data_IF_952158177252
#
_entry.id   IF_952158177252
#
_cell.length_a   1.000
_cell.length_b   1.000
_cell.length_c   1.000
_cell.angle_alpha   90.00
_cell.angle_beta   90.00
_cell.angle_gamma   90.00
#
_symmetry.space_group_name_H-M   'P 1'
#
loop_
_entity.id
_entity.type
_entity.pdbx_description
1 polymer ?
#
# COMPACT_ATOMS: atom_id res chain seq x y z
N UNK A 1 0.67 35.61 -23.07
CA UNK A 1 1.73 35.01 -22.44
C UNK A 1 2.14 34.07 -21.40
N UNK A 2 1.94 32.62 -21.78
CA UNK A 2 2.10 31.86 -20.84
C UNK A 2 3.60 31.39 -20.72
N UNK A 3 4.22 31.71 -18.92
CA UNK A 3 5.30 31.15 -18.46
C UNK A 3 5.20 29.79 -18.10
N UNK A 4 5.89 29.04 -18.96
CA UNK A 4 6.21 27.53 -18.96
C UNK A 4 7.50 27.40 -18.21
N UNK A 5 7.52 27.75 -17.10
CA UNK A 5 8.29 27.68 -15.82
C UNK A 5 9.00 25.83 -16.02
N UNK A 6 9.82 25.72 -17.26
CA UNK A 6 10.94 25.09 -17.37
C UNK A 6 11.69 24.60 -16.14
N UNK A 7 11.04 23.98 -15.27
CA UNK A 7 12.01 23.31 -13.92
C UNK A 7 12.78 22.16 -14.98
N UNK A 8 13.77 22.50 -15.62
CA UNK A 8 14.99 21.71 -16.21
C UNK A 8 15.77 21.60 -14.95
N UNK A 9 15.77 20.69 -14.07
CA UNK A 9 16.43 19.95 -13.20
C UNK A 9 16.91 19.30 -13.33
N UNK A 10 18.56 18.87 -13.02
CA UNK A 10 19.34 18.27 -13.37
C UNK A 10 19.07 16.82 -13.30
N UNK A 11 18.69 15.68 -14.28
CA UNK A 11 18.39 14.64 -14.19
C UNK A 11 19.31 13.79 -12.93
N UNK A 12 20.27 14.09 -12.27
CA UNK A 12 21.76 13.65 -11.33
C UNK A 12 20.88 14.31 -10.01
N UNK A 13 20.42 15.26 -10.18
CA UNK A 13 19.56 15.87 -8.66
C UNK A 13 18.39 15.23 -8.71
N UNK A 14 17.79 14.76 -9.58
CA UNK A 14 16.75 13.94 -9.16
C UNK A 14 16.80 12.90 -9.01
N UNK A 15 17.87 12.18 -9.37
CA UNK A 15 18.60 10.70 -8.94
C UNK A 15 19.03 10.54 -7.46
N UNK A 16 19.45 11.87 -7.02
CA UNK A 16 20.18 11.92 -5.64
C UNK A 16 18.68 12.01 -4.97
N UNK A 17 17.85 12.67 -5.29
CA UNK A 17 16.93 13.15 -4.42
C UNK A 17 16.15 12.27 -4.09
N UNK A 18 16.13 11.14 -5.39
CA UNK A 18 15.14 9.48 -4.90
C UNK A 18 15.83 8.66 -4.01
N UNK A 19 17.52 8.70 -3.86
CA UNK A 19 18.36 7.67 -3.70
C UNK A 19 18.38 8.16 -1.60
N UNK A 20 18.54 8.81 -1.64
CA UNK A 20 18.26 9.81 0.00
C UNK A 20 17.03 9.63 -0.04
N UNK A 21 15.64 9.84 -0.39
CA UNK A 21 14.31 9.31 0.10
C UNK A 21 14.29 8.50 0.38
N UNK A 22 14.51 7.37 -0.65
CA UNK A 22 14.74 5.96 -0.24
C UNK A 22 15.70 5.18 0.99
N UNK A 23 16.86 5.75 0.77
CA UNK A 23 17.16 5.75 2.34
C UNK A 23 16.78 5.98 3.41
N UNK A 24 16.05 7.80 3.59
CA UNK A 24 15.76 7.68 4.86
C UNK A 24 14.20 6.83 5.47
N UNK A 25 13.18 6.19 3.86
CA UNK A 25 12.05 5.74 4.26
C UNK A 25 12.64 4.25 4.85
N UNK A 26 13.77 3.32 4.73
CA UNK A 26 14.31 2.24 5.01
C UNK A 26 15.09 2.96 6.03
N UNK A 27 15.30 3.62 6.54
CA UNK A 27 15.86 4.17 8.39
C UNK A 27 14.41 4.16 9.26
N UNK A 28 13.85 4.79 8.67
CA UNK A 28 12.29 4.86 9.08
C UNK A 28 11.60 3.52 9.13
N UNK A 29 11.46 2.59 8.82
CA UNK A 29 10.84 1.19 8.72
C UNK A 29 11.89 0.72 9.93
N UNK A 30 13.47 0.83 9.55
CA UNK A 30 14.13 -0.06 10.51
C UNK A 30 13.98 0.28 11.97
N UNK A 31 13.69 1.95 12.20
CA UNK A 31 13.54 2.30 13.41
C UNK A 31 12.18 1.49 13.84
N UNK A 32 11.37 1.87 13.25
CA UNK A 32 9.87 0.76 13.81
C UNK A 32 10.10 0.08 14.34
N UNK A 33 10.49 -1.31 13.44
CA UNK A 33 10.98 -2.34 13.65
C UNK A 33 11.89 -2.97 15.01
N UNK A 34 13.19 -1.87 15.35
CA UNK A 34 13.75 -1.86 16.47
C UNK A 34 12.86 -1.40 17.38
N UNK A 35 12.20 -0.49 17.56
CA UNK A 35 11.11 -0.11 18.47
C UNK A 35 9.85 -0.89 19.33
N UNK A 36 10.03 -1.81 18.13
CA UNK A 36 8.95 -2.77 18.43
C UNK A 36 9.19 -4.39 18.32
N UNK A 37 11.05 -4.71 18.48
CA UNK A 37 11.58 -5.51 18.70
C UNK A 37 11.39 -6.33 20.21
N UNK A 38 11.23 -5.08 21.00
CA UNK A 38 11.46 -4.76 22.83
C UNK A 38 10.37 -5.31 23.21
N UNK A 39 8.59 -5.37 22.22
CA UNK A 39 7.37 -5.58 22.96
C UNK A 39 6.95 -6.76 22.72
N UNK A 40 7.82 -8.13 22.97
CA UNK A 40 6.29 -9.29 22.72
C UNK A 40 7.13 -10.16 22.87
N UNK A 41 6.85 -10.80 24.03
CA UNK A 41 6.88 -12.65 24.02
C UNK A 41 5.77 -13.32 23.76
N UNK A 42 5.70 -13.50 22.43
CA UNK A 42 4.31 -13.44 21.19
C UNK A 42 4.74 -13.63 20.43
N UNK A 43 5.76 -14.16 19.79
CA UNK A 43 6.28 -14.96 18.49
C UNK A 43 5.44 -15.99 18.15
N UNK A 44 4.65 -16.13 17.05
CA UNK A 44 3.57 -16.41 16.57
C UNK A 44 4.44 -18.58 15.68
N UNK A 45 4.11 -19.12 15.80
CA UNK A 45 4.54 -20.85 15.78
C UNK A 45 5.55 -20.67 14.37
N UNK A 46 5.81 -19.88 13.78
CA UNK A 46 6.91 -19.80 12.69
C UNK A 46 7.20 -18.21 11.90
N UNK A 47 7.87 -17.68 12.81
CA UNK A 47 8.14 -16.06 11.88
C UNK A 47 9.40 -16.10 10.85
N UNK A 48 10.08 -17.23 10.28
CA UNK A 48 10.86 -17.57 9.61
C UNK A 48 10.00 -17.57 7.96
N UNK A 49 8.47 -18.54 8.34
CA UNK A 49 7.31 -18.47 7.07
C UNK A 49 7.10 -16.59 6.75
N UNK A 50 7.00 -16.13 7.98
CA UNK A 50 6.11 -14.81 7.90
C UNK A 50 6.96 -14.04 7.22
N UNK A 51 8.17 -13.81 7.75
CA UNK A 51 9.38 -13.03 7.18
C UNK A 51 9.41 -13.10 5.57
N UNK A 52 9.58 -14.28 5.15
CA UNK A 52 9.76 -14.75 3.57
C UNK A 52 8.18 -14.26 2.98
N UNK A 53 7.33 -14.77 3.47
CA UNK A 53 6.27 -14.36 2.72
C UNK A 53 5.47 -12.74 2.68
N UNK A 54 6.30 -11.82 3.83
CA UNK A 54 6.18 -10.57 3.70
C UNK A 54 7.10 -9.81 2.55
N UNK A 55 8.12 -10.33 2.23
CA UNK A 55 9.59 -10.29 1.32
C UNK A 55 8.75 -10.74 -0.22
N UNK A 56 8.52 -11.93 -0.08
CA UNK A 56 7.58 -12.20 -1.62
C UNK A 56 6.52 -11.56 -2.23
N UNK A 57 5.26 -10.75 -0.82
CA UNK A 57 4.62 -10.01 -0.84
C UNK A 57 4.53 -8.27 -1.14
N UNK A 58 5.75 -8.36 -0.91
CA UNK A 58 6.46 -7.06 -1.16
C UNK A 58 6.68 -7.18 -2.72
N UNK A 59 7.61 -7.73 -3.17
CA UNK A 59 8.44 -7.93 -4.64
C UNK A 59 6.64 -8.11 -5.53
N UNK A 60 5.99 -8.48 -5.26
CA UNK A 60 4.64 -8.53 -6.13
C UNK A 60 4.16 -7.71 -5.97
N UNK A 61 4.23 -6.81 -4.91
CA UNK A 61 3.24 -5.24 -4.74
C UNK A 61 3.86 -3.92 -6.03
N UNK A 62 5.46 -4.25 -5.26
CA UNK A 62 6.00 -3.27 -6.26
C UNK A 62 6.23 -3.85 -7.42
N UNK A 63 6.18 -4.92 -8.03
CA UNK A 63 5.99 -5.61 -9.34
C UNK A 63 4.79 -4.82 -10.19
N UNK A 64 3.48 -5.53 -9.44
CA UNK A 64 1.98 -5.15 -9.77
C UNK A 64 2.33 -3.64 -10.02
N UNK A 65 2.47 -2.20 -9.07
CA UNK A 65 2.88 -1.06 -9.20
C UNK A 65 3.45 -0.23 -10.78
N UNK A 66 4.34 -1.48 -10.64
CA UNK A 66 5.03 -1.10 -12.08
C UNK A 66 4.22 -1.21 -13.39
N UNK A 67 3.72 -2.55 -13.12
CA UNK A 67 3.23 -3.02 -14.46
C UNK A 67 2.11 -2.20 -14.58
N UNK A 68 1.06 -1.92 -13.70
CA UNK A 68 0.34 -0.76 -13.45
C UNK A 68 0.85 1.01 -14.09
N UNK A 69 1.84 1.34 -13.62
CA UNK A 69 2.42 2.46 -14.22
C UNK A 69 2.67 2.35 -15.78
N UNK A 70 3.32 0.97 -16.12
CA UNK A 70 3.18 0.67 -17.42
C UNK A 70 1.89 0.70 -18.51
N UNK A 71 1.26 0.14 -17.76
CA UNK A 71 -0.34 0.39 -18.41
C UNK A 71 -0.96 1.49 -18.47
N UNK A 72 -0.84 2.24 -17.60
CA UNK A 72 -1.80 3.22 -17.16
C UNK A 72 -1.24 4.73 -18.43
N UNK A 73 0.08 4.45 -18.37
CA UNK A 73 1.02 5.16 -19.45
C UNK A 73 1.10 5.22 -20.76
N UNK A 74 0.80 3.40 -20.81
CA UNK A 74 0.11 3.26 -22.65
C UNK A 74 -0.99 3.45 -23.07
N UNK A 75 -1.97 3.06 -22.10
CA UNK A 75 -3.43 2.89 -22.87
C UNK A 75 -4.03 4.16 -21.85
N UNK A 76 -5.92 3.56 -21.91
CA UNK A 76 -6.62 4.68 -21.89
C UNK A 76 -6.88 4.01 -20.13
N UNK A 77 -6.75 4.92 -18.82
CA UNK A 77 -6.83 4.87 -17.72
C UNK A 77 -8.14 3.90 -17.06
N UNK A 78 -9.33 4.47 -17.72
CA UNK A 78 -10.45 3.76 -17.51
C UNK A 78 -10.77 2.30 -17.66
N UNK A 79 -9.88 2.18 -19.24
CA UNK A 79 -9.46 0.66 -19.59
C UNK A 79 -8.53 -0.10 -18.50
N UNK A 80 -7.71 0.31 -17.99
CA UNK A 80 -6.78 -0.47 -17.08
C UNK A 80 -7.96 -0.61 -15.75
N UNK A 81 -8.30 0.15 -15.57
CA UNK A 81 -9.06 0.15 -14.36
C UNK A 81 -10.12 -0.89 -13.91
N UNK A 82 -11.01 -1.18 -15.46
CA UNK A 82 -11.91 -1.90 -15.67
C UNK A 82 -10.93 -2.92 -15.87
N UNK A 83 -9.92 -3.35 -16.20
CA UNK A 83 -9.62 -4.74 -16.41
C UNK A 83 -8.96 -4.92 -15.46
N UNK A 84 -8.36 -4.34 -14.28
CA UNK A 84 -7.86 -4.76 -13.05
C UNK A 84 -8.84 -5.81 -11.99
N UNK A 85 -10.31 -4.33 -12.15
CA UNK A 85 -11.33 -4.76 -11.85
C UNK A 85 -12.02 -5.91 -11.94
N UNK A 86 -12.32 -6.32 -12.85
CA UNK A 86 -13.14 -7.62 -13.75
C UNK A 86 -11.98 -8.77 -13.23
N UNK A 87 -10.90 -8.67 -13.65
CA UNK A 87 -9.42 -9.83 -13.11
C UNK A 87 -9.51 -9.84 -11.90
N UNK A 88 -9.60 -8.98 -10.70
CA UNK A 88 -9.47 -9.08 -9.52
C UNK A 88 -11.25 -9.60 -8.66
N UNK A 89 -12.01 -9.14 -9.27
CA UNK A 89 -13.28 -9.66 -9.38
C UNK A 89 -12.88 -11.11 -9.26
N UNK A 90 -13.06 -11.87 -10.55
CA UNK A 90 -12.53 -13.04 -11.28
C UNK A 90 -11.71 -14.26 -9.87
N UNK A 91 -10.61 -13.94 -9.87
CA UNK A 91 -9.51 -14.13 -9.10
C UNK A 91 -10.16 -14.14 -7.12
N UNK A 92 -10.76 -13.01 -6.77
CA UNK A 92 -11.41 -13.49 -5.65
C UNK A 92 -12.82 -14.45 -5.43
N UNK A 93 -13.40 -14.65 -6.55
CA UNK A 93 -14.78 -15.73 -6.44
C UNK A 93 -13.86 -16.96 -6.57
N UNK A 94 -13.04 -17.27 -7.42
CA UNK A 94 -11.99 -18.40 -7.02
C UNK A 94 -11.75 -18.61 -5.38
N UNK A 95 -10.93 -17.58 -5.11
CA UNK A 95 -10.52 -17.74 -3.81
C UNK A 95 -10.98 -17.55 -2.59
N UNK A 96 -12.36 -17.50 -2.26
CA UNK A 96 -13.01 -17.15 -1.09
C UNK A 96 -13.28 -18.80 -0.36
N UNK A 97 -14.13 -19.21 -1.45
CA UNK A 97 -14.34 -20.86 -1.21
C UNK A 97 -13.11 -21.45 -0.80
N UNK A 98 -11.75 -21.52 -0.91
CA UNK A 98 -10.80 -22.22 -0.88
C UNK A 98 -10.15 -21.41 1.01
N UNK A 99 -10.01 -20.30 0.42
CA UNK A 99 -9.47 -19.69 1.90
C UNK A 99 -10.17 -19.30 3.11
N UNK A 100 -11.34 -18.97 2.77
CA UNK A 100 -11.95 -17.93 3.72
C UNK A 100 -13.63 -18.58 3.95
N UNK A 101 -14.18 -19.59 3.62
CA UNK A 101 -15.33 -20.08 3.69
C UNK A 101 -15.66 -20.59 5.03
N UNK A 102 -14.51 -21.21 5.89
CA UNK A 102 -14.99 -21.09 7.37
C UNK A 102 -14.48 -20.77 8.06
N UNK A 103 -14.14 -19.58 7.57
CA UNK A 103 -14.11 -18.11 8.52
C UNK A 103 -15.16 -17.41 8.46
N UNK A 104 -16.16 -17.26 7.60
CA UNK A 104 -16.57 -16.86 7.26
C UNK A 104 -18.17 -17.01 7.69
N UNK A 105 -18.16 -18.58 7.91
CA UNK A 105 -19.33 -19.20 8.41
C UNK A 105 -19.04 -19.09 10.43
N UNK A 106 -18.26 -19.13 10.77
CA UNK A 106 -17.84 -18.23 12.08
C UNK A 106 -18.43 -17.13 12.76
N UNK A 107 -18.40 -16.23 11.71
CA UNK A 107 -18.86 -14.54 11.71
C UNK A 107 -19.50 -14.31 12.53
N UNK A 108 -19.82 -13.45 13.21
CA UNK A 108 -21.11 -13.17 14.18
C UNK A 108 -21.65 -11.64 13.30
N UNK A 109 -22.20 -11.54 12.78
CA UNK A 109 -22.45 -10.22 11.87
C UNK A 109 -23.08 -9.44 12.98
N UNK A 110 -22.15 -7.93 12.99
CA UNK A 110 -22.60 -7.19 14.17
C UNK A 110 -23.08 -5.69 13.31
N UNK A 111 -23.65 -5.11 13.75
CA UNK A 111 -23.62 -3.36 13.33
C UNK A 111 -22.09 -2.76 13.15
N UNK A 112 -20.89 -3.35 13.86
CA UNK A 112 -19.97 -2.74 13.98
C UNK A 112 -18.94 -3.10 13.14
N UNK A 113 -19.41 -4.16 13.02
CA UNK A 113 -18.37 -5.02 11.68
C UNK A 113 -18.86 -4.72 10.49
N UNK A 114 -20.07 -4.38 10.39
CA UNK A 114 -20.75 -4.59 9.03
C UNK A 114 -20.22 -2.80 8.48
N UNK A 115 -20.56 -1.57 9.74
CA UNK A 115 -20.06 -0.54 9.82
C UNK A 115 -18.77 -0.62 9.29
N UNK A 116 -17.84 -0.97 9.49
CA UNK A 116 -16.45 -1.28 9.31
C UNK A 116 -15.79 -1.73 8.04
N UNK A 117 -16.68 -2.47 7.70
CA UNK A 117 -16.68 -3.01 6.32
C UNK A 117 -17.08 -2.44 5.04
N UNK A 118 -17.99 -1.83 5.54
CA UNK A 118 -18.34 -0.29 4.19
C UNK A 118 -17.34 0.77 4.37
N UNK A 119 -17.11 1.17 5.55
CA UNK A 119 -15.82 2.21 5.53
C UNK A 119 -14.45 1.46 4.84
N UNK A 120 -14.32 0.34 5.23
CA UNK A 120 -13.12 -0.26 3.97
C UNK A 120 -13.43 -0.57 2.83
N UNK A 121 -14.37 -1.00 2.41
CA UNK A 121 -14.93 -0.66 1.24
C UNK A 121 -14.90 0.65 0.36
N UNK A 122 -15.28 1.33 1.02
CA UNK A 122 -15.46 2.50 0.48
C UNK A 122 -14.02 3.66 -0.08
N UNK A 123 -13.43 3.76 1.60
CA UNK A 123 -11.93 3.78 1.62
C UNK A 123 -11.01 3.06 -0.04
N UNK A 124 -11.12 1.94 0.01
CA UNK A 124 -10.27 0.79 -0.59
C UNK A 124 -10.82 1.11 -1.94
N UNK A 125 -12.03 1.84 -2.35
CA UNK A 125 -12.78 2.01 -3.85
C UNK A 125 -12.10 3.44 -4.20
N UNK A 126 -12.52 3.96 -3.50
CA UNK A 126 -11.62 5.69 -3.36
C UNK A 126 -10.02 5.54 -3.58
N UNK A 127 -9.17 5.04 -2.70
CA UNK A 127 -8.05 4.46 -2.96
C UNK A 127 -7.66 3.82 -4.37
N UNK A 128 -8.02 2.81 -4.50
CA UNK A 128 -7.97 2.02 -6.23
C UNK A 128 -8.33 3.11 -7.30
N UNK A 129 -9.11 4.07 -7.60
CA UNK A 129 -9.55 4.83 -8.40
C UNK A 129 -8.90 5.84 -8.47
N UNK A 130 -8.17 6.43 -7.08
CA UNK A 130 -7.16 7.28 -7.00
C UNK A 130 -5.39 7.13 -7.75
N UNK A 131 -4.80 5.73 -7.17
CA UNK A 131 -3.80 5.06 -7.32
C UNK A 131 -3.52 5.32 -9.19
N UNK A 132 -4.33 4.93 -10.30
CA UNK A 132 -3.77 5.31 -11.74
C UNK A 132 -3.42 6.29 -11.94
N UNK A 133 -4.50 7.44 -11.41
CA UNK A 133 -3.87 8.91 -11.42
C UNK A 133 -2.55 8.92 -11.18
N UNK A 134 -2.57 8.77 -9.73
CA UNK A 134 -0.82 9.21 -9.01
C UNK A 134 0.21 8.62 -9.73
N UNK A 135 0.60 6.97 -10.19
CA UNK A 135 0.91 6.17 -10.85
C UNK A 135 0.94 7.26 -11.88
N UNK A 136 0.36 7.20 -12.76
CA UNK A 136 0.41 8.24 -13.91
C UNK A 136 1.17 9.57 -14.04
N UNK A 137 1.16 10.49 -12.99
CA UNK A 137 2.00 11.82 -12.51
C UNK A 137 3.10 11.74 -11.89
N UNK A 138 3.20 10.84 -10.96
CA UNK A 138 3.87 10.14 -10.19
C UNK A 138 5.28 9.11 -10.56
N UNK A 139 4.78 8.15 -10.90
CA UNK A 139 5.38 6.43 -11.09
C UNK A 139 5.03 5.87 -9.89
N UNK A 140 5.77 4.73 -9.97
CA UNK A 140 5.30 3.37 -9.04
C UNK A 140 6.43 3.96 -7.68
N UNK A 141 7.80 4.90 -7.88
CA UNK A 141 8.38 4.57 -6.87
C UNK A 141 8.35 5.61 -5.79
N UNK A 142 7.23 6.85 -6.73
CA UNK A 142 7.02 7.96 -5.36
C UNK A 142 6.08 8.21 -4.61
N UNK A 143 4.70 6.83 -5.18
CA UNK A 143 3.85 6.24 -5.44
C UNK A 143 4.18 5.07 -4.00
N UNK A 144 5.04 4.22 -3.93
CA UNK A 144 5.73 3.48 -2.95
C UNK A 144 6.37 3.79 -1.71
N UNK A 145 7.00 5.00 -1.88
CA UNK A 145 7.49 6.22 -0.65
C UNK A 145 6.39 6.60 -0.16
N UNK A 146 5.28 7.50 -0.90
CA UNK A 146 4.37 7.78 -0.45
C UNK A 146 3.55 6.81 0.53
N UNK A 147 3.25 5.57 0.23
CA UNK A 147 2.54 4.55 1.06
C UNK A 147 3.10 4.21 2.24
N UNK A 148 5.14 4.22 2.49
CA UNK A 148 5.57 4.05 3.34
C UNK A 148 5.57 5.03 4.83
N UNK A 149 5.23 6.15 3.70
CA UNK A 149 5.03 7.27 4.53
C UNK A 149 3.61 7.98 5.47
N UNK A 150 2.89 7.19 4.87
CA UNK A 150 1.24 7.21 5.17
C UNK A 150 1.25 6.18 6.70
N UNK A 151 2.05 5.34 6.78
CA UNK A 151 2.61 4.76 8.08
C UNK A 151 2.66 5.72 9.41
N UNK A 152 3.29 7.18 9.41
CA UNK A 152 3.49 7.64 10.10
C UNK A 152 2.25 8.39 10.08
N UNK A 153 1.69 8.69 9.79
CA UNK A 153 -0.16 8.81 10.14
C UNK A 153 -0.81 8.15 11.15
N UNK A 154 -0.74 6.93 10.35
CA UNK A 154 -1.31 6.01 11.45
C UNK A 154 -0.41 6.05 13.03
N UNK A 155 0.33 6.44 13.11
CA UNK A 155 1.49 6.47 14.08
C UNK A 155 1.12 7.61 15.05
N UNK A 156 0.70 8.50 14.15
CA UNK A 156 0.50 10.37 14.82
C UNK A 156 -1.16 9.71 15.63
N UNK A 157 -2.33 9.42 14.68
CA UNK A 157 -3.20 9.15 15.10
C UNK A 157 -3.75 8.23 16.32
N UNK A 158 -2.55 7.11 16.48
CA UNK A 158 -2.25 6.48 17.61
C UNK A 158 -1.83 6.66 19.10
N UNK A 159 -1.01 7.90 19.00
CA UNK A 159 -0.77 8.72 19.83
C UNK A 159 -1.60 9.76 20.51
N UNK A 160 -1.97 10.51 19.70
CA UNK A 160 -2.77 12.13 19.71
C UNK A 160 -4.27 11.83 19.95
N UNK A 161 -4.66 10.69 19.49
CA UNK A 161 -6.32 10.28 19.48
C UNK A 161 -6.48 9.28 20.11
N UNK A 162 -5.61 8.34 20.45
CA UNK A 162 -5.82 6.75 21.31
C UNK A 162 -5.47 7.06 22.47
N UNK A 163 -4.26 7.98 22.63
CA UNK A 163 -3.12 8.23 24.01
C UNK A 163 -2.42 6.92 24.33
N UNK A 164 -2.23 5.75 23.21
CA UNK A 164 -1.57 4.88 23.71
C UNK A 164 0.33 5.06 23.36
N UNK A 165 0.33 4.33 24.44
CA UNK A 165 2.13 4.80 24.88
C UNK A 165 2.67 3.88 24.24
N UNK A 166 3.66 4.62 23.27
CA UNK A 166 4.78 4.20 22.54
C UNK A 166 5.93 2.62 23.18
#
# INVERSE_FOLDING_TARGET
MGHSVNMDLPRHSIFLVANFGAAICVAGLALVIFSDSGAGDGGGSRPLLGDALVIVGTLFFAMSNVGEEFCVKKKDRVEVVSMIGVFGFLVTICEIPFIELKSLESINLSTDIILAFVGFTLAGFMFYTIVPYVLKLSGATMFNLSVLTADMWAVIFRIFFYHQQL
#
